data_IF_956696649698
#
_entry.id   IF_956696649698
#
_cell.length_a   1.000
_cell.length_b   1.000
_cell.length_c   1.000
_cell.angle_alpha   90.00
_cell.angle_beta   90.00
_cell.angle_gamma   90.00
#
_symmetry.space_group_name_H-M   'P 1'
#
loop_
_entity.id
_entity.type
_entity.pdbx_description
1 polymer ?
#
# COMPACT_ATOMS: atom_id res chain seq x y z
N UNK A 1 29.62 21.02 -21.66
CA UNK A 1 29.98 20.45 -19.74
C UNK A 1 28.54 21.45 -19.44
N UNK A 2 28.46 22.44 -19.25
CA UNK A 2 27.84 23.15 -18.38
C UNK A 2 26.28 23.03 -18.75
N UNK A 3 25.83 22.58 -20.36
CA UNK A 3 24.09 22.51 -19.98
C UNK A 3 24.62 20.42 -19.61
N UNK A 4 25.42 19.93 -20.20
CA UNK A 4 24.81 18.51 -19.34
C UNK A 4 24.80 18.44 -18.01
N UNK A 5 25.56 19.18 -17.48
CA UNK A 5 25.66 19.34 -15.82
C UNK A 5 24.30 20.02 -15.29
N UNK A 6 23.57 21.13 -15.97
CA UNK A 6 22.57 21.66 -15.43
C UNK A 6 21.09 20.55 -16.06
N UNK A 7 21.37 19.74 -17.03
CA UNK A 7 20.38 18.75 -17.31
C UNK A 7 20.00 17.56 -16.02
N UNK A 8 21.38 17.37 -15.70
CA UNK A 8 21.63 16.31 -14.51
C UNK A 8 21.15 16.66 -13.12
N UNK A 9 21.28 17.91 -12.96
CA UNK A 9 20.76 18.74 -11.84
C UNK A 9 19.54 18.69 -11.68
N UNK A 10 18.72 18.94 -12.75
CA UNK A 10 17.13 18.85 -12.92
C UNK A 10 16.49 17.58 -12.90
N UNK A 11 17.57 16.74 -13.33
CA UNK A 11 16.70 15.02 -13.35
C UNK A 11 17.08 14.68 -12.28
N UNK A 12 18.17 14.89 -11.47
CA UNK A 12 18.13 14.74 -9.94
C UNK A 12 17.40 15.66 -8.99
N UNK A 13 17.17 16.78 -9.29
CA UNK A 13 15.96 17.43 -8.44
C UNK A 13 14.70 16.83 -8.66
N UNK A 14 13.83 16.45 -9.89
CA UNK A 14 12.83 15.72 -10.44
C UNK A 14 13.11 14.45 -9.61
N UNK A 15 13.87 13.50 -9.44
CA UNK A 15 13.73 12.08 -8.90
C UNK A 15 13.75 12.12 -7.40
N UNK A 16 14.31 13.22 -6.77
CA UNK A 16 14.63 13.77 -5.61
C UNK A 16 13.05 14.15 -4.68
N UNK A 17 12.41 14.71 -5.35
CA UNK A 17 10.93 15.18 -5.66
C UNK A 17 10.12 13.86 -5.57
N UNK A 18 10.09 12.87 -6.68
CA UNK A 18 9.14 11.93 -6.73
C UNK A 18 10.08 10.56 -5.56
N UNK A 19 11.01 10.64 -5.26
CA UNK A 19 11.32 9.76 -3.95
C UNK A 19 10.28 10.39 -3.09
N UNK A 20 10.52 11.63 -2.72
CA UNK A 20 10.34 12.15 -1.43
C UNK A 20 8.51 12.30 -1.48
N UNK A 21 7.87 12.32 -2.41
CA UNK A 21 6.43 12.07 -2.88
C UNK A 21 5.84 10.66 -2.40
N UNK A 22 6.98 9.66 -3.38
CA UNK A 22 6.75 8.33 -3.05
C UNK A 22 6.46 7.92 -1.00
N UNK A 23 7.55 7.97 -0.32
CA UNK A 23 7.44 8.00 0.77
C UNK A 23 6.97 8.77 1.79
N UNK A 24 6.37 10.09 1.08
CA UNK A 24 5.25 10.89 1.81
C UNK A 24 3.78 9.87 2.10
N UNK A 25 3.67 9.12 0.60
CA UNK A 25 2.40 8.49 0.49
C UNK A 25 2.12 6.78 0.99
N UNK A 26 3.56 6.87 1.47
CA UNK A 26 4.04 5.49 2.20
C UNK A 26 3.75 5.32 3.25
N UNK A 27 3.49 6.50 4.25
CA UNK A 27 3.39 6.84 5.54
C UNK A 27 1.71 7.29 6.21
N UNK A 28 0.98 7.42 4.96
CA UNK A 28 -0.15 8.02 5.07
C UNK A 28 -1.01 7.05 6.21
N UNK A 29 -0.65 5.71 6.42
CA UNK A 29 -1.72 4.69 6.88
C UNK A 29 -0.85 4.82 8.23
N UNK A 30 0.50 4.79 8.51
CA UNK A 30 1.06 4.72 9.53
C UNK A 30 0.72 5.98 10.48
N UNK A 31 0.90 7.33 9.87
CA UNK A 31 0.20 8.05 10.60
C UNK A 31 -0.90 8.27 11.07
N UNK A 32 -1.63 7.71 10.61
CA UNK A 32 -3.25 7.30 11.10
C UNK A 32 -3.59 6.04 11.98
N UNK A 33 -2.40 5.25 12.23
CA UNK A 33 -2.37 4.00 12.96
C UNK A 33 -3.48 3.26 12.30
N UNK A 34 -3.28 3.02 11.17
CA UNK A 34 -4.56 1.85 10.47
C UNK A 34 -2.93 0.76 10.44
N UNK A 35 -3.60 -0.39 10.78
CA UNK A 35 -2.13 -1.72 10.28
C UNK A 35 -2.91 -1.90 8.83
N UNK A 36 -1.24 -1.92 8.36
CA UNK A 36 -0.77 -1.93 6.82
C UNK A 36 0.69 -3.06 6.23
N UNK A 37 0.63 -3.10 5.20
CA UNK A 37 1.79 -3.68 4.92
C UNK A 37 2.86 -2.50 4.39
N UNK A 38 3.77 -2.78 4.57
CA UNK A 38 4.96 -1.71 4.44
C UNK A 38 4.86 -1.69 2.46
N UNK A 39 4.47 -0.55 2.03
CA UNK A 39 4.07 -0.60 0.24
C UNK A 39 5.61 -0.50 0.09
N UNK A 40 5.73 -1.12 -1.39
CA UNK A 40 7.10 -0.42 -1.80
C UNK A 40 7.00 0.55 -2.30
N UNK A 41 8.29 1.31 -2.64
CA UNK A 41 8.47 2.93 -3.11
C UNK A 41 7.56 2.92 -4.86
N UNK A 42 6.49 3.63 -4.88
CA UNK A 42 5.56 3.84 -6.27
C UNK A 42 4.95 2.95 -6.42
N UNK A 43 4.64 1.40 -6.30
CA UNK A 43 4.12 0.83 -6.84
C UNK A 43 3.44 0.30 -5.65
N UNK A 44 3.43 0.40 -4.36
CA UNK A 44 2.08 0.30 -3.41
C UNK A 44 2.57 -1.65 -2.89
N UNK A 45 1.43 -1.79 -2.50
CA UNK A 45 1.37 -3.51 -2.64
C UNK A 45 0.68 -4.38 -3.82
N UNK A 46 0.49 -3.66 -4.58
CA UNK A 46 -0.06 -4.30 -5.86
C UNK A 46 1.54 -4.59 -6.59
N UNK A 47 2.89 -4.65 -5.96
CA UNK A 47 3.75 -5.06 -7.25
C UNK A 47 3.81 -6.24 -7.21
N UNK A 48 3.29 -7.68 -6.16
CA UNK A 48 3.21 -8.96 -6.79
C UNK A 48 2.00 -9.20 -7.50
N UNK A 49 0.94 -8.56 -7.47
CA UNK A 49 -0.39 -8.54 -8.20
C UNK A 49 0.11 -8.29 -10.12
N UNK A 50 0.91 -6.96 -10.03
CA UNK A 50 1.62 -6.57 -11.27
C UNK A 50 2.70 -7.91 -11.79
N UNK A 51 3.65 -8.36 -10.95
CA UNK A 51 4.26 -9.58 -11.40
C UNK A 51 3.64 -10.52 -11.67
N UNK A 52 2.41 -10.65 -11.38
CA UNK A 52 1.98 -11.98 -11.64
C UNK A 52 2.55 -12.85 -10.79
N UNK A 53 3.38 -12.86 -9.59
CA UNK A 53 3.69 -13.66 -8.64
C UNK A 53 2.19 -14.09 -7.94
N UNK A 54 1.00 -13.20 -7.90
CA UNK A 54 0.00 -13.32 -6.45
C UNK A 54 -1.35 -12.90 -7.31
N UNK A 55 -2.24 -13.50 -7.02
CA UNK A 55 -3.45 -12.97 -7.53
C UNK A 55 -3.13 -11.21 -6.52
N UNK A 56 -3.63 -10.30 -8.00
CA UNK A 56 -3.94 -9.15 -7.20
C UNK A 56 -4.58 -8.23 -5.97
N UNK A 57 -5.91 -9.23 -5.90
CA UNK A 57 -6.52 -9.03 -4.72
C UNK A 57 -7.30 -10.04 -3.49
N UNK A 58 -6.80 -11.23 -4.03
CA UNK A 58 -6.99 -12.29 -2.97
C UNK A 58 -5.77 -12.70 -2.25
N UNK A 59 -4.66 -12.82 -3.06
CA UNK A 59 -3.40 -13.31 -2.06
C UNK A 59 -3.16 -11.99 -1.12
N UNK A 60 -3.12 -10.61 -1.16
CA UNK A 60 -2.60 -9.80 -0.05
C UNK A 60 -3.72 -9.87 0.83
N UNK A 61 -5.03 -9.60 0.44
CA UNK A 61 -6.48 -9.74 1.47
C UNK A 61 -5.96 -11.00 2.63
N UNK A 62 -5.84 -12.33 2.21
CA UNK A 62 -5.68 -13.26 3.00
C UNK A 62 -4.72 -13.20 3.91
N UNK A 63 -3.28 -12.89 3.38
CA UNK A 63 -2.18 -12.79 4.46
C UNK A 63 -2.56 -11.15 5.28
N UNK A 64 -2.86 -10.68 4.69
CA UNK A 64 -3.10 -9.26 6.14
C UNK A 64 -4.26 -9.42 6.68
N UNK A 65 -5.02 -10.12 6.71
CA UNK A 65 -6.29 -10.56 7.65
C UNK A 65 -5.49 -11.65 8.41
N UNK A 66 -5.02 -12.65 8.19
CA UNK A 66 -4.01 -13.18 9.07
C UNK A 66 -3.03 -12.98 10.00
N UNK A 67 -2.77 -12.04 9.17
CA UNK A 67 -1.56 -10.93 9.93
C UNK A 67 -2.03 -10.05 10.91
N UNK A 68 -3.27 -9.68 10.59
CA UNK A 68 -4.18 -9.01 11.88
C UNK A 68 -5.62 -9.33 11.93
N UNK A 69 -5.82 -10.59 12.84
CA UNK A 69 -7.01 -10.52 12.60
C UNK A 69 -8.31 -10.08 13.17
N UNK A 70 -7.35 -8.72 14.65
CA UNK A 70 -8.45 -8.61 15.05
C UNK A 70 -9.05 -7.23 14.72
N UNK A 71 -7.87 -6.39 13.71
CA UNK A 71 -8.38 -5.20 12.99
C UNK A 71 -9.19 -5.35 11.98
N UNK A 72 -10.22 -3.97 12.13
CA UNK A 72 -11.92 -4.18 11.80
C UNK A 72 -11.20 -3.04 9.94
N UNK A 73 -10.35 -2.48 10.34
CA UNK A 73 -10.04 -1.31 9.25
C UNK A 73 -8.25 -1.99 8.94
N UNK A 74 -7.98 -2.14 7.41
CA UNK A 74 -6.41 -2.23 6.96
C UNK A 74 -6.52 -1.35 6.00
N UNK A 75 -5.12 -1.04 6.22
CA UNK A 75 -4.95 -0.05 5.12
C UNK A 75 -3.93 -0.84 3.75
N UNK A 76 -4.32 -1.06 2.88
CA UNK A 76 -3.93 -0.83 1.70
C UNK A 76 -3.23 -0.31 0.69
N UNK A 77 -2.07 0.07 -0.04
CA UNK A 77 -1.82 0.86 -1.14
C UNK A 77 -1.87 0.39 -2.37
N UNK A 78 -2.92 1.03 -3.20
CA UNK A 78 -2.93 0.65 -5.08
C UNK A 78 -1.99 1.25 -5.58
N UNK A 79 -0.75 1.13 -5.65
CA UNK A 79 0.44 2.03 -6.75
C UNK A 79 0.31 2.74 -5.58
N UNK A 80 0.42 4.27 -5.73
CA UNK A 80 0.20 5.45 -4.98
C UNK A 80 -0.62 5.84 -4.20
N UNK A 81 -1.87 4.89 -4.68
CA UNK A 81 -3.00 5.52 -3.64
C UNK A 81 -3.25 4.94 -2.73
N UNK A 82 -3.79 5.23 -1.30
CA UNK A 82 -3.84 4.47 0.07
C UNK A 82 -5.57 4.14 -0.55
N UNK A 83 -5.76 3.02 0.29
CA UNK A 83 -7.22 2.51 -0.04
C UNK A 83 -7.88 1.71 1.32
N UNK A 84 -8.40 2.26 2.06
CA UNK A 84 -8.95 1.76 3.06
C UNK A 84 -9.59 0.22 2.92
N UNK A 85 -9.46 -0.89 3.53
CA UNK A 85 -10.37 -1.64 3.45
C UNK A 85 -10.96 -2.44 4.58
N UNK A 86 -12.19 -2.40 4.51
CA UNK A 86 -13.04 -2.62 5.87
C UNK A 86 -13.25 -4.42 6.20
N UNK A 87 -12.82 -4.87 7.17
CA UNK A 87 -12.65 -5.93 7.20
C UNK A 87 -14.40 -6.27 7.66
N UNK A 88 -14.54 -7.09 6.80
CA UNK A 88 -16.58 -7.61 7.34
C UNK A 88 -16.17 -8.67 8.63
N UNK A 89 -16.93 -7.63 9.51
CA UNK A 89 -17.02 -8.63 10.70
C UNK A 89 -18.08 -9.42 10.73
N UNK A 90 -18.41 -10.39 9.51
CA UNK A 90 -19.28 -11.38 9.34
C UNK A 90 -18.63 -12.43 10.12
N UNK A 91 -18.65 -12.31 11.92
CA UNK A 91 -19.61 -13.16 12.46
C UNK A 91 -20.54 -12.82 13.18
N UNK A 92 -21.88 -12.47 12.16
CA UNK A 92 -22.58 -13.02 13.00
C UNK A 92 -23.12 -14.14 12.99
N UNK A 93 -22.88 -14.77 14.25
CA UNK A 93 -23.36 -15.49 15.01
C UNK A 93 -24.41 -15.96 14.10
N UNK A 94 -24.85 -17.00 13.24
CA UNK A 94 -25.82 -17.85 12.61
C UNK A 94 -26.28 -18.64 14.08
N UNK A 95 -26.04 -18.71 15.11
CA UNK A 95 -27.02 -19.21 16.38
C UNK A 95 -28.08 -18.94 16.35
N UNK A 96 -28.89 -18.61 15.56
CA UNK A 96 -30.05 -18.04 15.37
C UNK A 96 -30.90 -18.60 14.33
N UNK A 97 -30.86 -20.09 14.62
CA UNK A 97 -32.02 -21.15 14.05
C UNK A 97 -31.91 -22.49 14.21
N UNK A 98 -32.33 -22.97 15.71
CA UNK A 98 -32.57 -24.80 15.84
C UNK A 98 -31.84 -25.64 15.66
#
# INVERSE_FOLDING_TARGET
MEVLTALLAILASILGYLIYRGRKVNKYWEERGVPHETPGLFFGNSWSGLTGQESMLFDWKNKLYKKYPNAPLLGYYDLMRPILVVKDIGTIHLDIIS
#
